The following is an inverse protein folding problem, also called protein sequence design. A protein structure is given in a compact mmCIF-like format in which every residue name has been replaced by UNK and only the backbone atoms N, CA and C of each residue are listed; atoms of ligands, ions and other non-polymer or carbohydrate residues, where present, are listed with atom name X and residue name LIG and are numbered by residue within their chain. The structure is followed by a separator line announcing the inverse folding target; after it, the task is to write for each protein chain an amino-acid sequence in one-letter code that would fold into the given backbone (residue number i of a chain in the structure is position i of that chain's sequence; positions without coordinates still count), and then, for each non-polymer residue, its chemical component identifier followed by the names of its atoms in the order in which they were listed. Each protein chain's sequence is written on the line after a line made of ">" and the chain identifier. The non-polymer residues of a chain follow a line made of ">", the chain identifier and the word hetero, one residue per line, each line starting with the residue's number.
data_IF_151200680724
#
_entry.id   IF_151200680724
#
_cell.length_a   1.000
_cell.length_b   1.000
_cell.length_c   1.000
_cell.angle_alpha   90.00
_cell.angle_beta   90.00
_cell.angle_gamma   90.00
#
_symmetry.space_group_name_H-M   'P 1'
#
loop_
_entity.id
_entity.type
_entity.pdbx_description
1 polymer ?
#
# COMPACT_ATOMS: atom_id res chain seq x y z
N UNK A 1 -11.46 -4.54 -2.95
CA UNK A 1 -11.86 -3.46 -1.71
C UNK A 1 -13.49 -3.37 -1.52
N UNK A 2 -13.74 -4.09 -0.91
CA UNK A 2 -15.21 -4.16 -0.54
C UNK A 2 -15.72 -3.09 0.94
N UNK A 3 -14.77 -3.37 1.42
CA UNK A 3 -15.08 -2.95 2.93
C UNK A 3 -14.63 -1.31 2.77
N UNK A 4 -13.89 -0.65 1.69
CA UNK A 4 -13.65 0.08 1.34
C UNK A 4 -14.83 1.50 1.48
N UNK A 5 -15.02 2.75 2.29
CA UNK A 5 -16.05 3.40 2.55
C UNK A 5 -16.11 4.34 1.13
N UNK A 6 -17.21 4.57 0.91
CA UNK A 6 -17.61 4.99 -0.41
C UNK A 6 -18.58 6.04 -0.22
N UNK A 7 -18.20 7.16 -0.94
CA UNK A 7 -19.20 8.67 -0.48
C UNK A 7 -20.41 8.64 -1.13
N UNK A 8 -20.26 7.91 -2.18
CA UNK A 8 -21.58 7.96 -3.00
C UNK A 8 -22.31 7.12 -2.57
N UNK A 9 -21.96 5.96 -1.89
CA UNK A 9 -22.79 4.94 -1.31
C UNK A 9 -23.60 5.43 0.18
N UNK A 10 -22.97 6.73 0.76
CA UNK A 10 -23.76 7.39 1.97
C UNK A 10 -24.69 8.24 1.41
N UNK A 11 -24.33 8.89 -0.21
CA UNK A 11 -25.26 9.95 -0.81
C UNK A 11 -26.49 9.17 -1.07
N UNK A 12 -26.33 8.15 -1.16
CA UNK A 12 -27.88 7.05 -2.24
C UNK A 12 -28.27 6.17 -1.00
N UNK A 13 -27.82 6.58 0.08
CA UNK A 13 -28.65 6.03 1.55
C UNK A 13 -28.81 7.32 2.26
N UNK A 14 -30.80 6.74 2.54
CA UNK A 14 -31.64 7.90 3.34
C UNK A 14 -30.65 8.21 3.97
N UNK A 15 -30.42 10.06 4.31
CA UNK A 15 -29.11 10.64 5.20
C UNK A 15 -29.68 10.43 6.63
N UNK A 16 -29.20 9.14 7.02
CA UNK A 16 -29.63 8.45 8.19
C UNK A 16 -27.93 9.73 9.66
N UNK A 17 -28.97 10.36 10.59
CA UNK A 17 -28.16 10.68 11.84
C UNK A 17 -27.34 9.90 12.82
N UNK A 18 -26.83 8.66 11.95
CA UNK A 18 -26.14 7.54 12.33
C UNK A 18 -24.79 7.70 12.04
N UNK A 19 -24.00 8.16 13.19
CA UNK A 19 -22.52 8.33 12.79
C UNK A 19 -22.03 6.78 11.94
N UNK A 20 -21.03 7.64 10.98
CA UNK A 20 -20.36 6.80 10.64
C UNK A 20 -19.56 5.77 11.48
N UNK A 21 -19.67 4.61 11.54
CA UNK A 21 -18.85 3.47 12.68
C UNK A 21 -17.94 3.03 11.84
N UNK A 22 -16.39 3.75 11.99
CA UNK A 22 -15.24 3.54 11.81
C UNK A 22 -14.80 2.13 11.83
N UNK A 23 -15.07 1.23 10.32
CA UNK A 23 -14.58 -0.07 10.12
C UNK A 23 -13.26 -0.15 11.47
N UNK A 24 -12.79 -1.00 11.74
CA UNK A 24 -11.55 -1.76 12.45
C UNK A 24 -10.48 -2.31 11.49
N UNK A 25 -11.24 -2.78 10.36
CA UNK A 25 -10.59 -3.04 8.74
C UNK A 25 -10.90 -3.03 7.64
N UNK A 26 -10.28 -3.03 6.82
CA UNK A 26 -11.01 -2.32 4.91
C UNK A 26 -10.70 -3.69 4.32
N UNK A 27 -10.43 -4.81 4.84
CA UNK A 27 -9.60 -6.09 4.32
C UNK A 27 -10.67 -6.85 3.88
N UNK A 28 -11.04 -7.07 2.66
CA UNK A 28 -12.25 -7.96 2.29
C UNK A 28 -11.00 -9.54 2.00
N UNK A 29 -11.71 -10.64 1.89
CA UNK A 29 -11.10 -12.27 1.39
C UNK A 29 -10.83 -11.83 -0.06
N UNK A 30 -11.99 -11.23 -0.81
CA UNK A 30 -12.21 -11.41 -2.14
C UNK A 30 -11.45 -9.81 -2.87
N UNK A 31 -10.65 -9.22 -1.87
CA UNK A 31 -9.85 -8.05 -2.57
C UNK A 31 -8.52 -8.69 -3.24
N UNK A 32 -8.38 -7.77 -4.55
CA UNK A 32 -7.46 -7.95 -5.46
C UNK A 32 -6.76 -6.95 -5.72
N UNK A 33 -5.43 -7.03 -5.95
CA UNK A 33 -4.38 -6.42 -6.21
C UNK A 33 -3.62 -6.27 -7.77
N UNK A 34 -3.84 -4.52 -8.17
CA UNK A 34 -4.15 -3.94 -9.06
C UNK A 34 -2.85 -3.31 -9.10
N UNK A 35 -2.01 -3.44 -11.13
CA UNK A 35 -1.03 -2.66 -10.93
C UNK A 35 -1.70 -1.57 -11.44
N UNK A 36 -1.30 -0.08 -11.49
CA UNK A 36 -2.09 0.76 -11.94
C UNK A 36 -0.27 1.75 -12.62
N UNK A 37 -0.54 2.41 -13.78
CA UNK A 37 0.21 2.98 -14.46
C UNK A 37 -0.17 4.24 -15.34
N UNK A 38 0.65 5.24 -15.53
CA UNK A 38 0.01 6.35 -16.73
C UNK A 38 -1.00 5.90 -17.50
N UNK A 39 -0.55 4.74 -18.39
CA UNK A 39 -1.32 4.01 -19.53
C UNK A 39 -2.57 3.65 -19.06
N UNK A 40 -2.69 2.59 -17.64
CA UNK A 40 -3.35 2.11 -17.41
C UNK A 40 -3.75 1.14 -16.49
N UNK A 41 -4.33 -0.27 -16.46
CA UNK A 41 -4.52 -0.88 -15.07
C UNK A 41 -4.54 -2.47 -15.62
N UNK A 42 -3.84 -3.17 -14.84
CA UNK A 42 -4.15 -4.39 -15.23
C UNK A 42 -4.10 -5.33 -13.37
N UNK A 43 -4.61 -6.80 -13.69
CA UNK A 43 -4.92 -7.47 -12.55
C UNK A 43 -3.35 -8.17 -12.57
N UNK A 44 -3.32 -7.96 -10.79
CA UNK A 44 -1.75 -8.99 -10.94
C UNK A 44 -2.78 -10.57 -10.37
N UNK A 45 -2.16 -11.42 -10.35
CA UNK A 45 -1.99 -12.84 -10.40
C UNK A 45 -0.80 -13.60 -9.61
N UNK A 46 -0.55 -14.74 -8.78
CA UNK A 46 0.20 -15.29 -8.52
C UNK A 46 0.26 -15.64 -7.29
N UNK A 47 1.61 -16.43 -6.49
CA UNK A 47 1.46 -16.85 -5.26
C UNK A 47 2.28 -16.10 -4.22
N UNK A 48 2.91 -15.09 -5.23
CA UNK A 48 3.90 -14.46 -4.07
C UNK A 48 2.87 -12.87 -4.04
N UNK A 49 2.00 -12.67 -3.87
CA UNK A 49 1.29 -11.61 -3.99
C UNK A 49 -0.23 -12.16 -2.97
N UNK A 50 -0.37 -11.18 -1.95
CA UNK A 50 -1.70 -11.99 -0.84
C UNK A 50 -1.71 -10.52 -0.86
N UNK A 51 -3.31 -10.30 -1.13
CA UNK A 51 -3.75 -8.54 -0.71
C UNK A 51 -3.62 -8.18 0.42
N UNK A 52 -3.42 -9.08 1.67
CA UNK A 52 -3.41 -8.47 3.02
C UNK A 52 -2.03 -7.40 3.57
N UNK A 53 -0.86 -8.43 2.81
CA UNK A 53 0.51 -7.75 2.70
C UNK A 53 0.52 -6.48 2.21
N UNK A 54 0.04 -5.54 1.42
CA UNK A 54 0.28 -4.68 0.36
C UNK A 54 -1.05 -3.68 0.65
N UNK A 55 -0.60 -2.36 0.38
CA UNK A 55 -1.30 -1.72 0.67
C UNK A 55 -1.45 -0.55 -0.74
N UNK A 56 -2.65 0.06 -1.06
CA UNK A 56 -2.38 0.63 -2.24
C UNK A 56 -1.67 2.29 -1.98
N UNK A 57 -1.12 2.45 -3.09
CA UNK A 57 0.28 3.35 -3.32
C UNK A 57 1.90 3.08 -2.99
N UNK A 58 1.95 1.92 -2.60
CA UNK A 58 3.53 1.28 -3.11
C UNK A 58 4.04 1.45 -3.96
N UNK A 59 4.93 1.64 -4.70
CA UNK A 59 5.81 1.78 -6.11
C UNK A 59 6.75 0.23 -5.44
N UNK A 60 6.29 -0.61 -6.64
CA UNK A 60 6.82 -2.19 -6.77
C UNK A 60 7.55 -2.05 -8.15
N UNK A 61 8.63 -2.80 -8.60
CA UNK A 61 9.13 -3.61 -9.48
C UNK A 61 8.47 -4.27 -9.82
N UNK A 62 7.88 -5.25 -10.87
CA UNK A 62 7.54 -6.50 -11.01
C UNK A 62 8.16 -6.96 -12.25
N UNK A 63 8.42 -8.62 -11.84
CA UNK A 63 8.71 -9.16 -13.30
C UNK A 63 7.67 -10.49 -13.63
N UNK A 64 7.37 -10.56 -14.42
CA UNK A 64 6.26 -11.67 -14.84
C UNK A 64 5.59 -11.39 -16.53
N UNK A 65 4.32 -12.52 -16.78
CA UNK A 65 3.75 -12.13 -17.71
C UNK A 65 3.05 -12.49 -18.26
N UNK A 66 2.10 -11.58 -19.28
CA UNK A 66 0.47 -11.71 -19.29
C UNK A 66 -0.16 -12.67 -19.51
N UNK A 67 -1.21 -12.95 -19.29
CA UNK A 67 -1.93 -14.17 -19.04
C UNK A 67 -2.80 -13.81 -20.60
N UNK A 68 -3.24 -14.98 -21.06
CA UNK A 68 -4.35 -15.13 -21.98
C UNK A 68 -5.59 -14.32 -21.77
N UNK A 69 -5.72 -14.52 -19.90
CA UNK A 69 -6.80 -13.69 -20.00
C UNK A 69 -7.00 -12.00 -19.79
N UNK A 70 -5.58 -11.85 -19.90
CA UNK A 70 -5.78 -10.32 -19.56
C UNK A 70 -5.11 -10.07 -18.37
N UNK A 71 -4.57 -10.45 -17.43
CA UNK A 71 -3.74 -10.80 -15.84
C UNK A 71 -2.71 -10.63 -16.00
N UNK A 72 -2.17 -10.56 -15.51
CA UNK A 72 -0.46 -10.30 -14.88
C UNK A 72 0.15 -11.10 -14.05
N UNK A 73 0.71 -12.59 -14.62
CA UNK A 73 1.01 -13.44 -13.89
C UNK A 73 2.73 -12.96 -12.93
N UNK A 74 2.45 -12.79 -11.81
CA UNK A 74 3.96 -12.03 -11.37
C UNK A 74 4.83 -13.39 -10.66
N UNK A 75 6.28 -13.41 -11.41
CA UNK A 75 6.96 -14.40 -10.82
C UNK A 75 8.01 -13.64 -10.02
N UNK A 76 8.42 -12.60 -9.80
CA UNK A 76 8.97 -12.33 -8.97
C UNK A 76 8.93 -10.61 -8.57
N UNK A 77 9.23 -10.16 -7.36
CA UNK A 77 9.05 -8.57 -7.26
C UNK A 77 10.29 -8.05 -6.42
N UNK A 78 10.82 -6.25 -6.59
CA UNK A 78 11.47 -5.52 -6.37
C UNK A 78 10.90 -4.87 -5.40
N UNK A 79 11.49 -4.62 -4.19
CA UNK A 79 10.93 -3.19 -3.85
C UNK A 79 12.08 -2.20 -3.94
N UNK A 80 11.44 -1.06 -3.54
CA UNK A 80 12.89 0.21 -3.70
C UNK A 80 13.89 0.15 -2.64
N UNK A 81 13.58 -0.56 -1.36
CA UNK A 81 15.05 -0.66 -0.11
C UNK A 81 15.37 0.88 0.28
N UNK A 82 15.77 0.71 0.95
CA UNK A 82 16.64 2.01 2.05
C UNK A 82 17.42 2.71 1.31
N UNK A 83 16.97 4.15 1.49
CA UNK A 83 17.77 5.05 1.24
C UNK A 83 19.21 5.14 1.86
N UNK A 84 20.27 5.84 1.21
CA UNK A 84 21.48 5.34 1.62
C UNK A 84 21.55 6.60 2.96
N UNK A 85 22.32 5.67 3.96
CA UNK A 85 22.02 5.99 5.71
C UNK A 85 23.21 6.85 5.89
N UNK A 86 22.78 8.09 6.08
CA UNK A 86 23.99 8.96 6.60
C UNK A 86 24.58 8.54 8.18
N UNK A 87 25.82 8.68 8.49
CA UNK A 87 26.26 7.90 10.01
C UNK A 87 26.01 8.74 10.78
N UNK A 88 25.94 7.78 11.77
CA UNK A 88 25.84 8.66 13.55
C UNK A 88 26.98 9.62 13.26
N UNK A 89 27.04 10.75 13.88
CA UNK A 89 27.80 11.53 14.53
C UNK A 89 28.47 10.96 15.87
N UNK A 90 29.66 11.17 15.97
CA UNK A 90 30.23 10.36 17.03
C UNK A 90 29.81 11.44 17.74
N UNK A 91 29.63 10.69 19.43
CA UNK A 91 29.59 11.28 20.74
C UNK A 91 30.52 11.44 21.12
N UNK A 92 31.12 13.16 21.13
CA UNK A 92 32.35 13.74 21.42
C UNK A 92 32.51 15.20 21.00
N UNK A 93 31.79 15.72 20.46
CA UNK A 93 31.84 16.79 20.02
C UNK A 93 30.43 17.97 20.36
N UNK A 94 30.53 19.11 21.43
CA UNK A 94 29.50 19.57 21.37
C UNK A 94 29.44 20.68 20.23
N UNK A 95 28.28 20.18 19.63
CA UNK A 95 27.12 20.83 18.75
C UNK A 95 26.05 20.77 18.30
N UNK A 96 25.14 20.59 19.92
CA UNK A 96 23.88 20.42 19.81
C UNK A 96 23.26 20.36 17.77
N UNK A 97 22.98 18.92 17.08
CA UNK A 97 22.39 18.83 16.00
C UNK A 97 21.37 17.43 16.01
N UNK A 98 20.46 17.75 16.91
CA UNK A 98 19.12 16.58 17.10
C UNK A 98 18.62 16.44 15.19
N UNK A 99 19.00 15.83 14.72
CA UNK A 99 17.67 15.44 13.99
C UNK A 99 18.27 13.47 12.96
N UNK A 100 17.89 13.07 13.31
CA UNK A 100 17.06 11.50 12.65
C UNK A 100 16.62 10.74 13.80
N UNK A 101 15.24 10.90 13.85
CA UNK A 101 14.13 9.86 14.41
C UNK A 101 13.69 9.62 13.39
N UNK A 102 13.97 8.21 13.23
CA UNK A 102 13.56 7.20 11.82
C UNK A 102 12.09 6.85 12.55
N UNK A 103 11.41 7.83 12.14
CA UNK A 103 10.04 7.16 12.63
C UNK A 103 9.65 6.76 11.40
N UNK A 104 9.81 5.10 11.39
CA UNK A 104 8.85 4.23 11.11
C UNK A 104 7.71 4.20 11.50
N UNK A 105 6.70 4.97 10.55
CA UNK A 105 5.26 4.69 11.25
C UNK A 105 4.90 3.42 11.07
N UNK A 106 4.92 2.87 12.20
CA UNK A 106 3.90 2.08 12.55
C UNK A 106 2.63 2.32 11.64
N UNK A 107 1.83 1.68 10.62
CA UNK A 107 0.99 1.75 9.81
C UNK A 107 0.23 0.18 10.35
N UNK A 108 -0.61 0.46 11.89
CA UNK A 108 -2.12 0.39 11.70
C UNK A 108 -3.01 0.23 10.63
#
# INVERSE_FOLDING_TARGET
>A
MKLKPCILDEYSKERTAVPLVKPHNFLHPDDQLILEDEIGRVKLRGSLLNPTDFVTGIGLALHGMKTIEGDFLVQDLLEAGFPPQTKLPRLGMSHSFFHCMLFYVHIL
#
